data_IF_535672183074
#
_entry.id   IF_535672183074
#
_cell.length_a   1.000
_cell.length_b   1.000
_cell.length_c   1.000
_cell.angle_alpha   90.00
_cell.angle_beta   90.00
_cell.angle_gamma   90.00
#
_symmetry.space_group_name_H-M   'P 1'
#
loop_
_entity.id
_entity.type
_entity.pdbx_description
1 polymer ?
#
# COMPACT_ATOMS: atom_id res chain seq x y z
N UNK A 1 11.40 -4.39 -17.91
CA UNK A 1 11.45 -3.64 -16.60
C UNK A 1 12.29 -3.54 -15.96
N UNK A 2 12.83 -2.16 -15.49
CA UNK A 2 13.96 -2.05 -14.59
C UNK A 2 14.10 -1.81 -13.41
N UNK A 3 14.53 -2.65 -12.04
CA UNK A 3 13.92 -2.42 -10.86
C UNK A 3 14.91 -1.32 -10.05
N UNK A 4 14.27 -0.24 -9.33
CA UNK A 4 15.22 0.81 -8.12
C UNK A 4 15.26 0.13 -7.01
N UNK A 5 15.49 -0.32 -6.55
CA UNK A 5 15.45 -1.08 -4.99
C UNK A 5 15.71 0.51 -4.00
N UNK A 6 14.98 0.22 -3.24
CA UNK A 6 15.27 1.73 -2.20
C UNK A 6 14.80 0.72 -0.72
N UNK A 7 15.99 1.14 0.05
CA UNK A 7 15.68 0.52 1.58
C UNK A 7 14.93 1.07 2.52
N UNK A 8 14.35 0.97 3.08
CA UNK A 8 13.90 1.63 4.45
C UNK A 8 14.45 0.98 5.85
N UNK A 9 14.59 1.63 6.89
CA UNK A 9 15.25 1.24 7.81
C UNK A 9 13.96 1.16 9.07
N UNK A 10 13.19 0.25 9.18
CA UNK A 10 12.27 -0.41 9.93
C UNK A 10 12.57 -0.48 11.63
N UNK A 11 13.67 -0.21 11.81
CA UNK A 11 14.31 -0.44 13.12
C UNK A 11 14.26 0.29 13.96
N UNK A 12 14.45 0.63 15.54
CA UNK A 12 14.08 1.30 16.45
C UNK A 12 15.52 1.84 17.19
N UNK A 13 16.77 1.91 16.28
CA UNK A 13 18.10 2.07 16.94
C UNK A 13 18.63 3.01 15.72
N UNK A 14 18.65 4.21 16.00
CA UNK A 14 19.29 5.44 15.50
C UNK A 14 18.62 5.33 13.98
N UNK A 15 19.05 6.46 13.32
CA UNK A 15 18.25 6.84 12.35
C UNK A 15 16.91 7.86 11.57
N UNK A 16 16.64 8.36 10.91
CA UNK A 16 15.70 9.09 10.61
C UNK A 16 13.91 8.08 10.60
N UNK A 17 13.25 8.91 11.38
CA UNK A 17 11.91 8.16 11.75
C UNK A 17 11.59 7.73 9.74
N UNK A 18 10.35 6.93 10.48
CA UNK A 18 9.38 6.39 9.19
C UNK A 18 9.23 7.40 8.53
N UNK A 19 8.73 8.11 9.41
CA UNK A 19 7.75 9.71 8.74
C UNK A 19 8.65 10.83 7.88
N UNK A 20 10.08 10.32 8.17
CA UNK A 20 10.97 11.02 7.31
C UNK A 20 11.48 10.38 6.07
N UNK A 21 11.76 8.81 6.25
CA UNK A 21 12.25 8.17 5.22
C UNK A 21 11.54 7.85 4.14
N UNK A 22 10.27 7.78 4.50
CA UNK A 22 8.83 7.82 3.24
C UNK A 22 8.92 8.67 2.30
N UNK A 23 8.93 9.83 2.52
CA UNK A 23 8.65 11.23 1.29
C UNK A 23 9.87 11.26 1.54
N UNK A 24 11.10 10.58 1.43
CA UNK A 24 12.44 10.68 1.11
C UNK A 24 12.60 9.66 -0.21
N UNK A 25 12.30 8.60 -0.15
CA UNK A 25 12.59 7.51 -0.73
C UNK A 25 11.19 7.62 -2.07
N UNK A 26 10.03 8.60 -1.69
CA UNK A 26 8.80 8.19 -2.89
C UNK A 26 9.65 9.85 -3.56
N UNK A 27 10.46 10.56 -3.34
CA UNK A 27 11.15 11.68 -4.20
C UNK A 27 12.22 11.03 -4.96
N UNK A 28 12.89 10.36 -4.33
CA UNK A 28 14.16 9.57 -5.07
C UNK A 28 13.64 8.71 -5.99
N UNK A 29 12.36 7.68 -6.12
CA UNK A 29 12.08 7.32 -6.96
C UNK A 29 11.47 7.86 -8.25
N UNK A 30 11.11 8.79 -7.75
CA UNK A 30 10.59 9.70 -8.87
C UNK A 30 11.63 10.45 -9.31
N UNK A 31 12.55 11.21 -9.06
CA UNK A 31 13.55 11.98 -9.27
C UNK A 31 14.79 10.73 -10.23
N UNK A 32 14.89 9.38 -9.93
CA UNK A 32 15.86 8.36 -10.39
C UNK A 32 14.56 8.10 -11.74
N UNK A 33 13.31 8.55 -12.23
CA UNK A 33 12.63 7.89 -13.35
C UNK A 33 11.70 6.96 -12.92
N UNK A 34 11.47 6.36 -11.92
CA UNK A 34 10.59 5.39 -11.35
C UNK A 34 8.95 5.75 -12.10
N UNK A 35 8.46 5.00 -13.07
CA UNK A 35 6.90 5.22 -13.45
C UNK A 35 5.99 4.58 -12.38
N UNK A 36 6.84 3.91 -11.49
CA UNK A 36 5.51 3.23 -10.59
C UNK A 36 6.62 2.57 -9.48
N UNK A 37 5.63 2.92 -8.64
CA UNK A 37 6.34 2.45 -7.10
C UNK A 37 5.53 1.19 -6.28
N UNK A 38 6.36 0.26 -5.62
CA UNK A 38 5.37 -0.34 -4.99
C UNK A 38 5.86 0.08 -3.40
N UNK A 39 4.77 -0.29 -2.69
CA UNK A 39 5.09 0.07 -1.33
C UNK A 39 4.76 -1.10 -0.18
N UNK A 40 5.27 -2.24 -0.22
CA UNK A 40 4.90 -3.60 0.63
C UNK A 40 5.06 -2.83 2.08
N UNK A 41 4.42 -2.13 2.88
CA UNK A 41 4.80 -1.46 3.88
C UNK A 41 3.03 -0.82 4.37
N UNK A 42 2.73 -0.57 5.46
CA UNK A 42 1.59 -0.43 6.34
C UNK A 42 1.89 0.14 7.68
N UNK A 43 1.13 0.86 7.88
CA UNK A 43 0.75 1.08 9.07
C UNK A 43 -0.59 0.95 9.96
N UNK A 44 -0.51 0.89 11.27
CA UNK A 44 -2.41 1.13 11.97
C UNK A 44 -2.89 2.24 12.21
N UNK A 45 -2.37 3.29 11.08
CA UNK A 45 -3.27 4.66 11.22
C UNK A 45 -3.95 5.00 9.82
N UNK A 46 -5.10 4.69 9.69
CA UNK A 46 -5.98 5.65 8.49
C UNK A 46 -5.40 6.50 8.12
N UNK A 47 -4.30 7.90 9.10
CA UNK A 47 -4.07 8.85 8.43
C UNK A 47 -2.74 8.79 8.30
N UNK A 48 -1.88 9.49 7.42
CA UNK A 48 -0.38 10.30 7.44
C UNK A 48 -0.09 11.50 7.63
N UNK A 49 1.38 11.54 8.14
CA UNK A 49 1.69 12.32 8.44
C UNK A 49 1.58 13.55 7.41
N UNK A 50 1.23 14.80 7.41
CA UNK A 50 1.34 15.95 6.94
C UNK A 50 2.92 16.16 5.94
N UNK A 51 4.08 15.34 6.74
CA UNK A 51 5.38 15.78 5.95
C UNK A 51 5.09 14.80 4.36
N UNK A 52 4.30 13.66 4.28
CA UNK A 52 4.20 12.65 3.50
C UNK A 52 3.69 13.55 1.96
N UNK A 53 2.48 14.74 2.33
CA UNK A 53 2.08 15.19 1.36
C UNK A 53 2.18 15.80 0.08
N UNK A 54 3.59 16.85 0.30
CA UNK A 54 4.28 17.24 -1.19
C UNK A 54 4.93 16.06 -1.55
N UNK A 55 5.20 15.09 -1.01
CA UNK A 55 6.00 13.64 -1.82
C UNK A 55 4.97 12.85 -2.82
N UNK A 56 4.00 12.58 -2.07
CA UNK A 56 2.58 11.93 -2.45
C UNK A 56 2.03 12.84 -3.79
N UNK A 57 2.14 14.16 -3.74
CA UNK A 57 1.25 14.89 -4.39
C UNK A 57 2.31 15.27 -5.88
N UNK A 58 3.67 15.01 -5.45
CA UNK A 58 4.64 14.86 -6.21
C UNK A 58 5.05 13.71 -7.07
N UNK A 59 4.42 12.62 -6.77
CA UNK A 59 4.73 11.82 -7.57
C UNK A 59 3.49 11.54 -8.53
N UNK A 60 2.01 11.87 -7.85
CA UNK A 60 0.71 12.08 -8.39
C UNK A 60 1.22 12.77 -9.67
N UNK A 61 1.85 14.34 -9.58
CA UNK A 61 2.30 15.42 -10.59
C UNK A 61 3.44 14.98 -11.82
N UNK A 62 4.07 13.83 -11.35
CA UNK A 62 5.24 13.15 -12.13
C UNK A 62 4.36 12.30 -13.18
N UNK A 63 3.02 11.59 -12.71
CA UNK A 63 2.64 10.57 -12.99
C UNK A 63 3.00 9.26 -12.73
N UNK A 64 3.12 9.26 -12.23
CA UNK A 64 3.97 8.12 -11.28
C UNK A 64 2.88 7.33 -10.10
N UNK A 65 2.07 6.19 -11.08
CA UNK A 65 1.61 5.38 -9.94
C UNK A 65 2.23 4.95 -9.03
N UNK A 66 1.24 4.79 -7.67
CA UNK A 66 1.97 4.18 -6.41
C UNK A 66 0.83 2.82 -6.17
N UNK A 67 1.56 1.57 -5.92
CA UNK A 67 0.87 0.68 -5.73
C UNK A 67 1.43 0.58 -4.21
N UNK A 68 0.18 0.11 -3.13
CA UNK A 68 0.40 -0.21 -2.09
C UNK A 68 -0.08 -1.38 -0.89
N UNK A 69 0.53 -2.19 -0.35
CA UNK A 69 -0.40 -3.26 0.25
C UNK A 69 -1.12 -3.00 1.16
N UNK A 70 -2.65 -3.35 1.36
CA UNK A 70 -3.58 -3.29 2.06
C UNK A 70 -3.02 -3.54 3.72
N UNK A 71 -2.55 -4.03 3.60
CA UNK A 71 -1.76 -4.63 5.35
C UNK A 71 -2.60 -5.92 6.05
N UNK A 72 -2.45 -6.96 6.97
CA UNK A 72 -2.34 -8.08 7.39
C UNK A 72 -2.79 -8.07 8.23
N UNK A 73 -4.18 -8.67 8.51
CA UNK A 73 -4.66 -8.87 10.02
C UNK A 73 -4.08 -9.83 11.11
N UNK A 74 -3.41 -11.17 10.38
CA UNK A 74 -2.38 -11.80 10.65
C UNK A 74 -1.39 -10.80 11.63
N UNK A 75 -1.72 -9.42 11.21
CA UNK A 75 -0.02 -8.75 12.03
C UNK A 75 -1.05 -8.05 13.23
N UNK A 76 -2.15 -8.11 13.32
CA UNK A 76 -2.79 -7.15 14.24
C UNK A 76 -3.77 -6.02 13.49
N UNK A 77 -3.53 -6.30 12.45
CA UNK A 77 -3.85 -4.49 11.84
C UNK A 77 -5.42 -5.05 11.36
N UNK A 78 -6.37 -4.02 11.66
CA UNK A 78 -8.04 -4.02 11.70
C UNK A 78 -8.68 -3.92 10.00
N UNK A 79 -7.89 -2.70 9.73
CA UNK A 79 -8.80 -1.78 8.30
C UNK A 79 -6.87 -1.71 7.91
N UNK A 80 -7.58 -1.30 6.73
CA UNK A 80 -6.20 -0.40 5.53
C UNK A 80 -5.51 1.22 6.13
N UNK A 81 -4.17 0.25 6.56
CA UNK A 81 -3.51 2.11 7.24
C UNK A 81 -2.80 2.34 5.82
N UNK A 82 -2.79 4.05 6.38
CA UNK A 82 -1.58 4.33 5.21
C UNK A 82 -0.01 4.05 5.13
N UNK A 83 0.68 3.98 3.94
CA UNK A 83 0.09 5.00 3.00
C UNK A 83 -0.74 4.45 2.01
N UNK A 84 -1.10 2.82 1.98
CA UNK A 84 -2.54 2.52 1.41
C UNK A 84 -3.96 3.12 1.17
N UNK A 85 -3.91 4.14 2.35
CA UNK A 85 -5.28 5.10 2.40
C UNK A 85 -5.26 6.44 1.82
N UNK A 86 -4.03 6.33 1.33
CA UNK A 86 -3.47 7.87 0.38
C UNK A 86 -4.60 8.13 -0.81
N UNK A 87 -5.07 8.97 -1.08
CA UNK A 87 -6.04 9.19 -2.54
C UNK A 87 -4.97 9.01 -3.48
N UNK A 88 -5.43 8.17 -4.48
CA UNK A 88 -4.92 7.99 -5.90
C UNK A 88 -3.52 6.95 -5.91
N UNK A 89 -3.60 6.34 -4.19
CA UNK A 89 -2.92 4.85 -4.44
C UNK A 89 -3.69 3.87 -4.73
N UNK A 90 -2.89 3.29 -5.30
CA UNK A 90 -3.78 1.55 -5.66
C UNK A 90 -3.30 0.61 -4.39
N UNK A 91 -4.67 0.67 -3.86
CA UNK A 91 -4.24 -0.69 -2.54
C UNK A 91 -4.91 -1.79 -3.29
N UNK A 92 -3.54 -2.89 -2.37
CA UNK A 92 -3.90 -4.04 -2.86
C UNK A 92 -4.31 -5.37 -1.77
N UNK A 93 -5.49 -6.02 -1.20
CA UNK A 93 -5.52 -6.68 -0.53
C UNK A 93 -5.03 -8.38 -1.54
N UNK A 94 -5.24 -8.99 -0.32
CA UNK A 94 -4.72 -10.50 -0.75
C UNK A 94 -6.07 -11.42 -0.46
N UNK A 95 -5.73 -11.98 -1.24
CA UNK A 95 -6.81 -13.70 -1.68
C UNK A 95 -6.06 -14.70 -1.38
N UNK A 96 -6.98 -15.92 -1.20
CA UNK A 96 -6.60 -17.38 -1.28
C UNK A 96 -6.51 -17.77 -2.20
N UNK A 97 -6.17 -19.74 -2.66
CA UNK A 97 -6.02 -20.07 -3.80
C UNK A 97 -7.78 -19.92 -4.33
N UNK A 98 -8.95 -19.81 -3.43
CA UNK A 98 -9.74 -20.38 -3.52
C UNK A 98 -10.85 -18.82 -3.84
N UNK A 99 -9.94 -17.72 -4.60
CA UNK A 99 -10.18 -16.47 -4.61
C UNK A 99 -11.11 -15.98 -2.99
N UNK A 100 -11.00 -16.58 -2.29
CA UNK A 100 -11.63 -16.07 -0.69
C UNK A 100 -10.49 -15.03 -0.22
N UNK A 101 -10.94 -13.77 0.41
CA UNK A 101 -10.08 -12.79 1.00
C UNK A 101 -9.70 -13.41 2.45
N UNK A 102 -8.28 -13.06 2.52
CA UNK A 102 -7.56 -13.96 3.30
C UNK A 102 -7.41 -13.53 4.74
N UNK A 103 -8.42 -14.06 5.79
CA UNK A 103 -7.94 -13.00 7.38
C UNK A 103 -6.55 -12.87 7.35
N UNK A 104 -5.61 -13.77 7.16
CA UNK A 104 -4.14 -13.45 7.78
C UNK A 104 -3.39 -12.39 6.87
N UNK A 105 -3.39 -12.28 5.67
CA UNK A 105 -2.98 -11.96 4.70
C UNK A 105 -3.69 -10.74 4.03
N UNK A 106 -4.72 -9.66 4.72
CA UNK A 106 -5.86 -9.05 3.67
C UNK A 106 -6.15 -8.38 5.17
N UNK A 107 -6.32 -6.57 5.07
CA UNK A 107 -7.41 -5.79 5.98
C UNK A 107 -8.67 -5.64 5.39
N UNK A 108 -9.15 -4.59 5.71
CA UNK A 108 -10.61 -4.28 5.19
C UNK A 108 -10.48 -2.85 5.37
N UNK A 109 -10.97 -2.66 4.12
CA UNK A 109 -11.18 -0.33 4.13
C UNK A 109 -11.71 -0.27 2.75
N UNK A 110 -11.91 0.68 2.29
CA UNK A 110 -12.68 1.79 1.20
C UNK A 110 -11.53 1.83 0.29
N UNK A 111 -10.46 1.51 0.73
CA UNK A 111 -9.55 2.02 -0.68
C UNK A 111 -8.68 1.29 -0.72
N UNK A 112 -9.26 -0.24 -0.68
CA UNK A 112 -8.58 -1.46 -1.31
C UNK A 112 -9.50 -0.97 -2.67
N UNK A 113 -8.60 -1.12 -3.81
CA UNK A 113 -8.76 -0.99 -4.99
C UNK A 113 -9.14 -2.71 -5.61
N UNK A 114 -7.87 -3.28 -5.65
CA UNK A 114 -8.30 -4.98 -6.01
C UNK A 114 -7.56 -6.26 -5.18
N UNK A 115 -7.74 -7.02 -5.45
CA UNK A 115 -7.49 -8.03 -4.56
C UNK A 115 -6.43 -9.09 -5.37
N UNK A 116 -5.69 -9.73 -4.78
CA UNK A 116 -4.80 -10.47 -5.99
C UNK A 116 -4.13 -11.89 -4.95
N UNK A 117 -3.44 -12.64 -5.16
CA UNK A 117 -3.23 -13.80 -4.71
C UNK A 117 -1.77 -13.35 -3.30
N UNK A 118 -1.87 -13.96 -2.35
CA UNK A 118 -1.50 -13.32 -0.99
C UNK A 118 -1.14 -14.90 0.15
N UNK A 119 -1.33 -15.95 -0.54
CA UNK A 119 -0.86 -17.53 0.59
C UNK A 119 -0.12 -17.42 -0.13
N UNK A 120 0.75 -18.10 0.66
CA UNK A 120 1.69 -19.28 0.10
C UNK A 120 1.99 -19.02 -1.30
N UNK A 121 2.71 -17.58 -1.26
CA UNK A 121 3.15 -17.28 -2.36
C UNK A 121 4.89 -18.07 -2.55
N UNK A 122 5.53 -17.91 -3.42
CA UNK A 122 6.82 -17.98 -3.64
C UNK A 122 7.82 -17.12 -3.51
N UNK A 123 8.83 -16.71 -2.71
CA UNK A 123 9.29 -14.92 -3.32
C UNK A 123 10.88 -15.70 -3.54
N UNK A 124 11.74 -15.00 -3.74
CA UNK A 124 13.31 -15.00 -3.32
C UNK A 124 13.31 -14.98 -2.45
N UNK A 125 14.41 -15.45 -1.58
CA UNK A 125 15.09 -15.16 -0.45
C UNK A 125 16.77 -15.22 -0.93
N UNK A 126 17.42 -14.37 -0.03
CA UNK A 126 18.69 -14.18 -0.13
C UNK A 126 19.49 -15.82 -0.03
N UNK A 127 21.08 -15.49 -0.20
CA UNK A 127 21.57 -17.04 -0.78
C UNK A 127 21.06 -18.07 -1.70
N UNK A 128 20.49 -17.19 -2.68
CA UNK A 128 19.90 -17.93 -4.13
C UNK A 128 18.70 -19.05 -3.96
N UNK A 129 17.92 -18.73 -2.72
CA UNK A 129 17.34 -19.70 -2.27
C UNK A 129 15.70 -19.04 -2.37
N UNK A 130 14.38 -20.25 -1.53
CA UNK A 130 13.04 -19.61 -1.96
C UNK A 130 12.55 -20.07 -0.70
N UNK A 131 11.59 -18.61 -0.72
CA UNK A 131 10.65 -19.04 0.71
C UNK A 131 9.20 -18.79 0.26
N UNK A 132 8.64 -19.19 1.13
CA UNK A 132 7.02 -19.37 0.71
C UNK A 132 6.82 -17.58 1.75
N UNK A 133 5.62 -16.62 1.37
CA UNK A 133 5.51 -15.95 1.81
C UNK A 133 3.87 -15.82 1.52
N UNK A 134 3.71 -14.77 2.75
CA UNK A 134 2.06 -14.72 2.87
C UNK A 134 1.79 -13.57 3.25
N UNK A 135 0.88 -12.70 3.03
CA UNK A 135 0.35 -11.28 3.39
C UNK A 135 0.15 -10.37 1.76
N UNK A 136 -0.46 -8.92 1.96
CA UNK A 136 -1.00 -8.24 0.95
C UNK A 136 0.30 -7.09 0.53
N UNK A 137 1.57 -7.89 1.10
CA UNK A 137 2.98 -7.36 0.68
C UNK A 137 3.35 -8.08 -0.29
N UNK A 138 3.03 -9.31 -0.56
CA UNK A 138 3.17 -10.67 -1.83
C UNK A 138 2.25 -10.51 -2.86
N UNK A 139 0.81 -9.65 -2.47
CA UNK A 139 -0.21 -9.57 -3.20
C UNK A 139 -0.07 -7.99 -4.51
N UNK A 140 0.56 -7.12 -3.54
CA UNK A 140 1.34 -5.69 -4.34
C UNK A 140 2.24 -5.63 -5.06
N UNK A 141 3.54 -6.51 -5.04
CA UNK A 141 4.25 -6.70 -6.31
C UNK A 141 3.52 -7.33 -7.41
N UNK A 142 2.69 -8.48 -7.11
CA UNK A 142 2.28 -9.05 -8.61
C UNK A 142 1.46 -7.83 -9.49
N UNK A 143 0.53 -7.51 -8.89
CA UNK A 143 -0.23 -5.64 -9.26
C UNK A 143 0.80 -5.16 -10.04
N UNK A 144 2.21 -4.74 -9.25
CA UNK A 144 3.05 -3.88 -9.38
C UNK A 144 3.94 -4.33 -10.95
N UNK A 145 3.84 -5.60 -10.87
CA UNK A 145 4.44 -6.16 -12.04
C UNK A 145 3.99 -6.19 -13.30
N UNK A 146 2.65 -6.40 -13.41
CA UNK A 146 1.52 -6.06 -14.51
C UNK A 146 1.52 -5.07 -14.68
N UNK A 147 1.69 -3.73 -13.75
CA UNK A 147 1.15 -2.38 -13.84
C UNK A 147 2.67 -1.72 -15.01
N UNK A 148 3.60 -2.66 -14.91
CA UNK A 148 4.69 -2.36 -15.42
C UNK A 148 4.64 -2.58 -16.89
N UNK A 149 4.64 -3.95 -16.80
CA UNK A 149 3.95 -4.29 -18.47
C UNK A 149 3.22 -3.58 -18.88
N UNK A 150 1.95 -3.62 -18.33
CA UNK A 150 1.11 -2.48 -18.95
C UNK A 150 1.94 -1.24 -19.80
N UNK A 151 2.59 -0.92 -18.69
CA UNK A 151 3.58 1.07 -18.94
C UNK A 151 3.87 0.67 -19.97
N UNK A 152 4.90 -0.34 -20.14
CA UNK A 152 5.80 -0.89 -21.36
C UNK A 152 4.92 -1.56 -22.84
N UNK A 153 3.50 -1.52 -22.38
CA UNK A 153 2.85 -1.87 -23.71
C UNK A 153 2.34 -0.99 -24.20
N UNK A 154 2.05 0.08 -23.06
CA UNK A 154 1.44 1.45 -23.80
C UNK A 154 1.89 2.52 -23.01
N UNK A 155 3.55 2.94 -23.44
CA UNK A 155 4.00 3.74 -22.74
C UNK A 155 3.26 5.34 -22.55
N UNK A 156 2.15 5.81 -23.58
CA UNK A 156 1.78 6.86 -23.27
C UNK A 156 0.90 6.94 -22.22
N UNK A 157 0.01 5.40 -22.11
CA UNK A 157 -1.22 5.83 -21.06
C UNK A 157 -0.54 6.11 -19.29
N UNK A 158 -1.14 7.35 -18.58
CA UNK A 158 -1.03 8.12 -17.82
C UNK A 158 -1.02 6.78 -16.16
N UNK A 159 -0.53 7.36 -15.32
CA UNK A 159 -1.09 6.58 -13.97
C UNK A 159 -2.43 6.40 -13.62
N UNK A 160 -3.27 7.31 -14.34
CA UNK A 160 -4.60 7.13 -14.04
C UNK A 160 -5.85 6.44 -14.52
N UNK A 161 -4.88 6.60 -16.34
CA UNK A 161 -5.32 5.52 -17.12
C UNK A 161 -4.42 3.83 -16.82
N UNK A 162 -3.62 3.74 -16.26
CA UNK A 162 -2.96 2.64 -15.66
C UNK A 162 -3.70 2.14 -14.67
N UNK A 163 -4.38 2.99 -13.58
CA UNK A 163 -5.55 2.85 -12.20
C UNK A 163 -6.38 2.31 -12.52
N UNK A 164 -6.69 3.20 -13.91
CA UNK A 164 -8.66 3.04 -14.33
C UNK A 164 -8.40 1.82 -15.13
N UNK A 165 -7.43 0.86 -16.29
CA UNK A 165 -7.03 -0.16 -16.36
C UNK A 165 -7.36 -1.58 -16.18
N UNK A 166 -6.37 -1.54 -14.18
CA UNK A 166 -6.70 -2.36 -13.57
C UNK A 166 -7.61 -2.37 -12.77
N UNK A 167 -8.33 -1.52 -12.16
CA UNK A 167 -10.22 -1.51 -11.99
C UNK A 167 -10.72 -1.72 -12.69
N UNK A 168 -10.74 -1.58 -13.65
CA UNK A 168 -12.05 -1.95 -15.30
C UNK A 168 -12.42 -3.50 -15.55
N UNK A 169 -10.27 -3.87 -15.41
CA UNK A 169 -10.28 -5.53 -15.46
C UNK A 169 -10.53 -6.35 -14.38
N UNK A 170 -10.93 -6.20 -13.10
CA UNK A 170 -11.11 -6.77 -12.22
C UNK A 170 -12.28 -7.88 -12.17
N UNK A 171 -12.18 -9.00 -11.69
CA UNK A 171 -13.47 -9.75 -11.42
C UNK A 171 -13.97 -9.85 -10.18
N UNK A 172 -15.25 -8.98 -10.56
CA UNK A 172 -16.41 -8.23 -9.54
C UNK A 172 -16.28 -9.72 -8.64
N UNK A 173 -16.11 -9.58 -7.43
CA UNK A 173 -16.31 -10.82 -6.06
C UNK A 173 -17.02 -10.28 -5.17
N UNK A 174 -16.92 -10.84 -4.13
CA UNK A 174 -18.13 -10.54 -2.67
C UNK A 174 -19.41 -9.79 -3.11
N UNK A 175 -19.36 -8.91 -2.27
CA UNK A 175 -20.93 -8.32 -2.58
C UNK A 175 -20.97 -7.54 -4.22
N UNK A 176 -21.85 -7.13 -4.97
CA UNK A 176 -21.32 -6.58 -6.07
C UNK A 176 -21.25 -5.22 -5.96
N UNK A 177 -20.50 -4.93 -7.12
CA UNK A 177 -19.89 -3.81 -7.21
C UNK A 177 -18.51 -3.62 -6.05
N UNK A 178 -18.47 -2.20 -6.09
CA UNK A 178 -17.20 -2.12 -5.45
C UNK A 178 -17.35 -2.31 -3.52
N UNK A 179 -16.65 -2.96 -2.94
CA UNK A 179 -16.75 -3.53 -1.61
C UNK A 179 -15.38 -3.50 -0.82
N UNK A 180 -15.45 -3.35 0.45
CA UNK A 180 -14.07 -3.04 1.73
C UNK A 180 -13.31 -4.38 1.69
N UNK A 181 -13.70 -5.66 1.09
CA UNK A 181 -12.61 -6.85 1.44
C UNK A 181 -12.57 -6.47 -0.07
N UNK A 182 -13.07 -6.84 -1.35
CA UNK A 182 -12.56 -7.01 -2.87
C UNK A 182 -12.00 -6.12 -3.42
N UNK A 183 -12.63 -4.79 -3.01
CA UNK A 183 -12.45 -3.72 -3.90
C UNK A 183 -13.45 -3.96 -4.85
N UNK A 184 -12.60 -3.28 -5.92
CA UNK A 184 -13.38 -3.71 -7.12
C UNK A 184 -13.12 -5.43 -8.41
N UNK A 185 -12.73 -5.57 -7.45
CA UNK A 185 -12.77 -7.59 -7.58
C UNK A 185 -11.34 -7.90 -7.52
N UNK A 186 -11.16 -9.46 -8.25
CA UNK A 186 -9.82 -10.31 -8.02
C UNK A 186 -9.44 -9.73 -9.38
N UNK A 187 -7.84 -9.40 -9.07
CA UNK A 187 -7.18 -8.92 -10.24
C UNK A 187 -7.10 -9.50 -11.22
N UNK A 188 -7.25 -9.41 -12.88
CA UNK A 188 -7.02 -10.14 -13.32
C UNK A 188 -6.29 -9.24 -14.65
N UNK A 189 -4.77 -10.03 -15.03
CA UNK A 189 -4.05 -9.34 -15.28
C UNK A 189 -4.30 -9.48 -17.23
N UNK A 190 -5.11 -10.77 -17.55
CA UNK A 190 -5.31 -10.86 -19.09
C UNK A 190 -6.03 -9.97 -19.60
N UNK A 191 -7.07 -9.26 -18.68
CA UNK A 191 -7.97 -8.41 -19.22
C UNK A 191 -7.84 -6.95 -19.30
N UNK A 192 -6.52 -7.15 -18.05
CA UNK A 192 -6.24 -5.69 -17.97
C UNK A 192 -5.21 -5.13 -19.21
N UNK A 193 -4.44 -6.34 -19.99
CA UNK A 193 -3.92 -6.55 -20.87
C UNK A 193 -4.45 -6.38 -22.50
N UNK A 194 -5.50 -7.04 -22.09
CA UNK A 194 -6.31 -6.34 -23.48
C UNK A 194 -7.31 -5.56 -23.39
N UNK A 195 -7.70 -4.96 -22.30
CA UNK A 195 -8.62 -4.16 -22.16
C UNK A 195 -8.74 -2.47 -23.37
N UNK A 196 -9.18 -2.40 -24.06
CA UNK A 196 -8.64 -0.62 -24.60
C UNK A 196 -8.17 0.39 -23.61
N UNK A 197 -7.64 1.33 -24.52
CA UNK A 197 -6.79 1.96 -23.39
C UNK A 197 -7.90 3.25 -23.14
N UNK A 198 -7.82 3.20 -21.56
CA UNK A 198 -9.36 3.66 -20.69
C UNK A 198 -8.96 5.69 -21.15
N UNK A 199 -10.60 6.26 -21.85
CA UNK A 199 -10.82 7.69 -22.10
C UNK A 199 -11.00 8.69 -20.84
N UNK A 200 -10.17 8.05 -19.60
CA UNK A 200 -9.97 8.75 -18.32
C UNK A 200 -8.90 9.64 -18.20
N UNK A 201 -8.94 10.90 -17.58
CA UNK A 201 -7.97 12.18 -17.35
C UNK A 201 -7.73 12.70 -15.77
N UNK A 202 -8.93 11.59 -14.88
CA UNK A 202 -8.88 11.47 -13.54
C UNK A 202 -8.25 10.46 -13.07
N UNK A 203 -7.40 9.85 -11.76
CA UNK A 203 -7.20 8.61 -10.90
C UNK A 203 -8.87 8.57 -10.40
N UNK A 204 -9.60 7.04 -10.66
CA UNK A 204 -10.10 6.44 -10.59
C UNK A 204 -10.63 6.35 -8.74
N UNK A 205 -8.88 6.38 -8.22
CA UNK A 205 -9.19 6.09 -6.46
C UNK A 205 -8.94 7.49 -6.00
N UNK A 206 -8.52 8.60 -6.70
CA UNK A 206 -9.21 10.15 -6.30
C UNK A 206 -7.82 10.66 -6.48
N UNK A 207 -7.14 11.96 -6.28
CA UNK A 207 -6.16 12.89 -5.98
C UNK A 207 -6.23 13.16 -4.59
N UNK A 208 -4.13 13.16 -3.83
CA UNK A 208 -4.13 13.60 -3.20
C UNK A 208 -4.32 15.33 -3.21
N UNK A 209 -3.40 15.42 -4.09
CA UNK A 209 -3.26 17.21 -4.49
C UNK A 209 -5.04 17.85 -4.28
N UNK A 210 -5.83 17.23 -4.58
CA UNK A 210 -7.22 17.90 -4.24
C UNK A 210 -7.56 17.51 -3.04
N UNK A 211 -6.95 16.32 -2.64
CA UNK A 211 -7.17 16.25 -0.92
C UNK A 211 -6.59 17.10 0.08
N UNK A 212 -5.58 17.48 -0.15
CA UNK A 212 -4.86 18.47 0.47
C UNK A 212 -5.33 20.17 0.33
N UNK A 213 -5.49 20.55 -1.19
CA UNK A 213 -6.68 21.58 -1.07
C UNK A 213 -7.43 22.00 -0.15
N UNK A 214 -8.63 20.48 0.14
CA UNK A 214 -9.85 20.72 0.96
C UNK A 214 -9.29 20.47 2.48
N UNK A 215 -8.46 19.53 2.70
CA UNK A 215 -8.41 19.27 4.23
C UNK A 215 -6.88 19.82 4.69
N UNK A 216 -5.99 20.34 4.41
CA UNK A 216 -4.95 21.17 4.73
C UNK A 216 -5.43 22.37 4.68
N UNK A 217 -5.76 22.77 3.92
CA UNK A 217 -6.14 24.41 4.10
C UNK A 217 -7.06 24.30 4.98
N UNK A 218 -7.70 23.89 5.53
CA UNK A 218 -8.77 24.40 6.63
C UNK A 218 -8.31 24.51 7.83
N UNK A 219 -6.80 23.61 8.47
CA UNK A 219 -6.06 23.76 9.57
C UNK A 219 -5.41 25.04 9.57
N UNK A 220 -5.21 25.79 8.34
CA UNK A 220 -4.52 27.20 9.69
C UNK A 220 -5.42 28.09 9.64
N UNK A 221 -7.36 28.25 9.56
CA UNK A 221 -8.04 29.20 9.83
C UNK A 221 -8.37 28.96 11.36
N UNK A 222 -8.43 27.89 12.13
CA UNK A 222 -8.60 27.84 13.54
C UNK A 222 -7.78 29.42 14.46
N UNK A 223 -8.42 30.13 14.81
CA UNK A 223 -8.05 30.74 15.53
C UNK A 223 -7.13 30.78 17.03
N UNK A 224 -5.92 30.51 17.14
CA UNK A 224 -5.74 29.61 18.75
C UNK A 224 -6.53 30.59 19.79
N UNK A 225 -7.39 29.46 20.64
CA UNK A 225 -7.57 30.22 22.11
C UNK A 225 -6.50 30.87 22.58
N UNK A 226 -6.88 32.54 22.99
CA UNK A 226 -6.02 32.76 23.54
C UNK A 226 -6.09 32.80 25.19
N UNK A 227 -5.76 32.52 26.34
CA UNK A 227 -5.99 32.30 27.84
C UNK A 227 -7.00 31.32 28.04
N UNK A 228 -6.93 30.03 28.47
CA UNK A 228 -7.76 29.56 29.89
C UNK A 228 -6.49 28.92 30.77
N UNK A 229 -6.70 29.13 31.85
CA UNK A 229 -5.79 28.77 32.62
C UNK A 229 -5.27 27.56 32.80
N UNK A 230 -4.29 26.86 33.84
CA UNK A 230 -3.41 25.52 33.57
C UNK A 230 -4.50 25.08 34.32
N UNK A 231 -5.03 23.59 34.33
CA UNK A 231 -5.63 22.56 34.87
C UNK A 231 -4.31 21.74 34.87
N UNK A 232 -4.40 21.34 36.69
CA UNK A 232 -3.84 20.45 37.45
C UNK A 232 -3.80 19.50 36.45
N UNK A 233 -2.78 18.55 35.62
CA UNK A 233 -2.85 17.32 35.73
C UNK A 233 -2.10 16.36 37.22
N UNK A 234 -3.36 15.52 37.36
CA UNK A 234 -3.49 14.34 38.18
C UNK A 234 -2.54 13.22 37.28
N UNK A 235 -1.17 12.49 37.31
CA UNK A 235 -0.77 11.24 36.73
C UNK A 235 -1.87 10.23 36.77
N UNK A 236 -1.98 9.74 35.63
CA UNK A 236 -2.67 8.18 35.63
C UNK A 236 -1.07 7.83 34.84
N UNK A 237 -0.57 6.56 35.60
CA UNK A 237 0.63 5.90 35.06
C UNK A 237 0.36 4.99 33.90
N UNK A 238 1.05 5.01 33.35
CA UNK A 238 0.93 4.41 31.46
C UNK A 238 1.31 2.76 31.87
N UNK A 239 0.86 1.66 31.89
CA UNK A 239 0.75 0.23 32.10
C UNK A 239 1.70 0.06 30.66
N UNK A 240 2.91 -0.39 30.90
CA UNK A 240 4.04 -0.91 29.52
C UNK A 240 3.38 -2.26 29.21
N UNK A 241 2.61 -2.57 28.03
CA UNK A 241 2.71 -4.31 27.53
C UNK A 241 3.37 -4.30 27.08
N UNK A 242 4.56 -5.48 27.28
CA UNK A 242 5.60 -6.67 26.86
C UNK A 242 5.45 -6.99 25.67
N UNK A 243 6.22 -6.85 24.40
CA UNK A 243 6.41 -7.74 23.36
C UNK A 243 6.06 -8.79 23.40
N UNK A 244 5.37 -9.42 22.27
CA UNK A 244 5.81 -11.29 22.45
C UNK A 244 6.92 -11.66 21.74
N UNK A 245 7.70 -12.57 22.95
CA UNK A 245 8.32 -13.03 22.18
C UNK A 245 8.34 -13.98 20.80
N UNK A 246 9.61 -13.22 20.43
CA UNK A 246 9.61 -14.13 18.71
C UNK A 246 9.87 -15.43 18.99
N UNK A 247 9.24 -16.24 19.06
CA UNK A 247 10.02 -17.93 19.39
C UNK A 247 10.61 -18.14 17.77
N UNK A 248 11.70 -18.62 17.84
CA UNK A 248 12.58 -19.45 16.37
C UNK A 248 11.72 -20.25 15.83
N UNK A 249 11.19 -20.55 15.06
CA UNK A 249 10.67 -22.23 14.48
C UNK A 249 11.58 -23.46 14.51
N UNK A 250 11.11 -24.26 15.27
CA UNK A 250 12.49 -25.89 15.98
C UNK A 250 13.08 -26.11 14.31
N UNK A 251 14.13 -26.19 14.07
CA UNK A 251 15.20 -26.70 13.42
C UNK A 251 14.65 -28.41 12.74
N UNK A 252 14.89 -28.50 12.13
CA UNK A 252 14.66 -30.14 11.16
C UNK A 252 13.42 -30.67 11.48
N UNK A 253 13.01 -30.58 9.82
CA UNK A 253 12.28 -31.76 9.08
C UNK A 253 12.55 -32.23 7.73
N UNK A 254 13.84 -32.88 7.17
CA UNK A 254 14.38 -32.81 5.97
C UNK A 254 13.10 -33.38 5.07
N UNK A 255 12.64 -32.57 4.21
CA UNK A 255 12.30 -33.64 2.95
C UNK A 255 13.03 -33.64 1.80
N UNK A 256 13.69 -34.77 1.44
CA UNK A 256 13.80 -35.21 0.35
C UNK A 256 12.65 -35.99 -0.40
N UNK A 257 12.05 -35.57 -1.60
CA UNK A 257 11.66 -36.41 -2.22
C UNK A 257 12.40 -37.36 -3.14
N UNK A 258 11.23 -38.60 -3.55
CA UNK A 258 11.85 -39.88 -4.50
C UNK A 258 12.27 -39.07 -5.80
#
# INVERSE_FOLDING_TARGET
>A
AKILPISLNMGTTGGKSIDEQIPAAVRYAVDHGAQIINMSIGSNKTSWPQSWDEAFAYAEQKGVLIVAAAGNRGSGLTQVGAPATIPGVLTVGGIDRNKQVSEGSSTQGISIAVVAPSTDMIAAAPGNGYMLWSGSSAAAPLVTGVAALLKQKYPKESAAQLAQRLVASADDAGVAGRDPLYGYGVFNPQDAMALASPAVTANPLGSISEWIAVHRKQQVSEPTPSDAAPVHEEGESIVKAAAPDARRPPEDRGWLPP
#
